data_IF_341392087633
#
_entry.id   IF_341392087633
#
_cell.length_a   1.000
_cell.length_b   1.000
_cell.length_c   1.000
_cell.angle_alpha   90.00
_cell.angle_beta   90.00
_cell.angle_gamma   90.00
#
_symmetry.space_group_name_H-M   'P 1'
#
loop_
_entity.id
_entity.type
_entity.pdbx_description
1 polymer ?
#
# COMPACT_ATOMS: atom_id res chain seq x y z
N UNK A 1 -4.85 21.67 -23.42
CA UNK A 1 -5.45 20.32 -23.54
C UNK A 1 -4.76 19.23 -22.84
N UNK A 2 -3.77 19.36 -22.19
CA UNK A 2 -3.10 18.63 -21.21
C UNK A 2 -3.59 18.69 -19.64
N UNK A 3 -4.38 19.98 -19.35
CA UNK A 3 -4.19 19.85 -18.09
C UNK A 3 -5.51 18.99 -17.54
N UNK A 4 -6.53 18.77 -18.35
CA UNK A 4 -7.91 18.32 -17.73
C UNK A 4 -7.35 16.62 -16.49
N UNK A 5 -6.89 15.88 -17.81
CA UNK A 5 -6.63 14.53 -17.82
C UNK A 5 -5.94 13.98 -16.52
N UNK A 6 -4.83 15.09 -16.59
CA UNK A 6 -3.66 14.68 -15.47
C UNK A 6 -4.03 15.53 -14.18
N UNK A 7 -4.98 16.60 -14.08
CA UNK A 7 -5.43 17.33 -12.52
C UNK A 7 -6.47 16.39 -11.78
N UNK A 8 -6.94 15.67 -12.08
CA UNK A 8 -8.37 15.23 -11.96
C UNK A 8 -8.05 14.03 -11.25
N UNK A 9 -7.25 12.46 -11.80
CA UNK A 9 -7.01 12.01 -10.73
C UNK A 9 -6.19 12.76 -9.50
N UNK A 10 -5.61 13.61 -9.56
CA UNK A 10 -4.73 13.91 -8.57
C UNK A 10 -5.36 14.62 -7.78
N UNK A 11 -7.00 15.50 -8.00
CA UNK A 11 -7.67 15.96 -7.21
C UNK A 11 -8.87 15.50 -6.67
N UNK A 12 -9.09 13.59 -6.95
CA UNK A 12 -9.33 12.77 -6.30
C UNK A 12 -8.79 12.52 -5.17
N UNK A 13 -7.60 11.94 -5.47
CA UNK A 13 -6.84 11.47 -4.46
C UNK A 13 -7.11 12.46 -3.23
N UNK A 14 -6.78 14.01 -3.12
CA UNK A 14 -6.39 14.83 -2.24
C UNK A 14 -8.29 15.39 -1.37
N UNK A 15 -9.48 14.84 -1.56
CA UNK A 15 -10.82 15.21 -1.36
C UNK A 15 -10.89 14.64 0.37
N UNK A 16 -11.42 15.28 0.56
CA UNK A 16 -11.80 14.62 2.24
C UNK A 16 -12.52 12.99 1.89
N UNK A 17 -13.71 12.69 1.03
CA UNK A 17 -13.92 12.19 0.93
C UNK A 17 -12.57 10.96 0.88
N UNK A 18 -12.18 10.91 -0.15
CA UNK A 18 -11.41 9.95 -0.40
C UNK A 18 -10.07 9.52 0.42
N UNK A 19 -9.54 10.86 1.30
CA UNK A 19 -8.43 10.62 2.33
C UNK A 19 -9.59 9.88 4.05
N UNK A 20 -10.85 10.37 3.98
CA UNK A 20 -11.65 9.84 5.25
C UNK A 20 -11.29 8.49 5.35
N UNK A 21 -11.31 7.78 3.97
CA UNK A 21 -11.90 6.19 3.81
C UNK A 21 -10.20 4.99 4.12
N UNK A 22 -9.38 5.72 4.12
CA UNK A 22 -8.26 5.02 4.36
C UNK A 22 -8.18 4.66 6.61
N UNK A 23 -9.20 5.38 7.07
CA UNK A 23 -8.83 5.17 8.15
C UNK A 23 -10.43 4.33 9.11
N UNK A 24 -11.21 3.86 7.53
CA UNK A 24 -12.75 3.33 8.26
C UNK A 24 -13.05 1.95 6.89
N UNK A 25 -13.53 1.07 7.01
CA UNK A 25 -13.82 0.05 6.73
C UNK A 25 -15.16 -0.34 6.28
N UNK A 26 -15.61 -1.60 5.30
CA UNK A 26 -16.97 -1.42 5.07
C UNK A 26 -17.67 -2.83 6.27
N UNK A 27 -16.67 -3.52 7.13
CA UNK A 27 -16.95 -4.27 7.94
C UNK A 27 -16.45 -4.11 9.07
N UNK A 28 -15.39 -4.06 9.62
CA UNK A 28 -14.69 -3.64 11.33
C UNK A 28 -15.23 -1.90 11.32
N UNK A 29 -15.02 -1.79 12.83
CA UNK A 29 -15.38 -0.49 13.46
C UNK A 29 -13.98 0.15 12.54
N UNK A 30 -13.73 1.49 13.41
CA UNK A 30 -12.30 2.05 12.67
C UNK A 30 -11.32 1.82 14.42
N UNK A 31 -12.06 1.51 15.15
CA UNK A 31 -11.49 0.59 16.28
C UNK A 31 -10.75 -0.83 16.41
N UNK A 32 -11.31 -1.63 15.35
CA UNK A 32 -11.42 -2.93 14.89
C UNK A 32 -9.94 -2.74 14.02
N UNK A 33 -10.17 -1.89 13.36
CA UNK A 33 -9.33 -1.61 11.86
C UNK A 33 -8.37 -1.14 12.72
N UNK A 34 -8.17 -0.47 13.52
CA UNK A 34 -7.00 0.03 14.33
C UNK A 34 -5.95 -0.79 14.92
N UNK A 35 -6.57 -1.56 15.64
CA UNK A 35 -6.46 -2.89 16.10
C UNK A 35 -5.72 -3.91 15.42
N UNK A 36 -6.26 -4.18 14.74
CA UNK A 36 -6.02 -5.16 13.44
C UNK A 36 -4.56 -4.65 12.75
N UNK A 37 -4.53 -3.12 12.44
CA UNK A 37 -3.58 -2.73 11.24
C UNK A 37 -1.87 -2.28 12.47
N UNK A 38 -2.80 -2.31 14.15
CA UNK A 38 -1.32 -2.47 15.15
C UNK A 38 -0.56 -3.94 15.13
N UNK A 39 -1.46 -4.53 15.58
CA UNK A 39 -1.14 -6.18 15.46
C UNK A 39 -0.49 -6.52 14.20
N UNK A 40 -0.24 -5.67 12.64
CA UNK A 40 0.23 -6.38 11.59
C UNK A 40 1.51 -5.24 11.45
N UNK A 41 1.49 -4.57 12.02
CA UNK A 41 2.29 -2.98 12.28
C UNK A 41 3.55 -3.70 13.30
N UNK A 42 3.39 -4.58 14.55
CA UNK A 42 3.66 -4.87 15.50
C UNK A 42 4.75 -5.92 15.01
N UNK A 43 3.84 -7.36 14.18
CA UNK A 43 4.62 -8.25 13.83
C UNK A 43 5.42 -8.10 12.74
N UNK A 44 4.97 -7.03 12.13
CA UNK A 44 6.38 -6.81 10.82
C UNK A 44 7.30 -6.24 11.45
N UNK A 45 7.33 -5.41 12.86
CA UNK A 45 8.48 -4.68 13.00
C UNK A 45 9.17 -5.78 14.12
N UNK A 46 8.24 -6.62 14.24
CA UNK A 46 9.15 -7.83 15.15
C UNK A 46 9.53 -9.05 14.31
N UNK A 47 9.55 -9.04 12.89
CA UNK A 47 10.12 -9.69 11.75
C UNK A 47 11.37 -9.15 11.58
N UNK A 48 11.09 -7.81 11.47
CA UNK A 48 12.36 -6.50 10.87
C UNK A 48 13.46 -6.80 11.84
N UNK A 49 13.63 -6.42 13.30
CA UNK A 49 13.87 -6.54 14.37
C UNK A 49 15.02 -7.92 14.51
N UNK A 50 13.95 -8.97 14.55
CA UNK A 50 14.98 -10.18 14.85
C UNK A 50 15.64 -10.42 13.14
N UNK A 51 15.34 -10.31 11.93
CA UNK A 51 16.26 -10.61 10.88
C UNK A 51 17.63 -9.74 11.07
N UNK A 52 17.03 -8.12 11.73
CA UNK A 52 18.76 -7.18 11.61
C UNK A 52 19.76 -7.99 12.66
N UNK A 53 19.13 -8.44 13.84
CA UNK A 53 19.79 -8.63 15.04
C UNK A 53 20.42 -9.89 14.42
N UNK A 54 19.78 -10.68 13.80
CA UNK A 54 20.64 -12.34 13.49
C UNK A 54 21.30 -12.35 11.93
N UNK A 55 21.36 -10.86 11.45
CA UNK A 55 21.86 -10.40 10.79
C UNK A 55 23.47 -10.37 11.27
N UNK A 56 23.66 -9.85 12.12
CA UNK A 56 24.84 -9.65 12.74
C UNK A 56 25.42 -8.57 11.97
N UNK A 57 26.74 -8.13 11.25
CA UNK A 57 27.92 -7.90 10.91
C UNK A 57 27.26 -7.56 9.26
N UNK A 58 26.18 -8.48 8.69
CA UNK A 58 25.51 -8.14 7.29
C UNK A 58 24.57 -7.11 7.86
N UNK A 59 24.06 -7.48 8.74
CA UNK A 59 22.79 -6.20 8.97
C UNK A 59 22.67 -5.05 8.48
N UNK A 60 24.09 -4.14 7.55
CA UNK A 60 24.33 -3.16 6.80
C UNK A 60 24.06 -3.53 5.41
N UNK A 61 23.95 -4.38 5.23
CA UNK A 61 23.74 -5.11 3.50
C UNK A 61 22.43 -5.23 3.63
N UNK A 62 21.52 -5.45 4.48
CA UNK A 62 20.03 -5.66 4.77
C UNK A 62 19.27 -4.67 3.85
N UNK A 63 19.68 -3.54 4.00
CA UNK A 63 18.96 -2.25 3.11
C UNK A 63 18.87 -1.98 1.75
N UNK A 64 19.93 -3.30 1.31
CA UNK A 64 20.13 -3.47 -0.02
C UNK A 64 19.08 -3.97 -1.02
N UNK A 65 18.47 -4.76 0.01
CA UNK A 65 17.10 -5.74 -0.77
C UNK A 65 15.98 -5.20 -0.68
N UNK A 66 15.32 -4.68 -2.29
CA UNK A 66 14.19 -4.66 -2.25
C UNK A 66 12.68 -4.99 -1.05
N UNK A 67 13.34 -6.33 -0.92
CA UNK A 67 12.48 -6.95 -0.02
C UNK A 67 11.88 -6.36 1.22
N UNK A 68 13.71 -5.84 1.69
CA UNK A 68 13.79 -5.44 3.31
C UNK A 68 13.12 -3.85 3.46
N UNK A 69 13.77 -3.36 2.42
CA UNK A 69 13.20 -1.58 2.30
C UNK A 69 11.46 -2.08 2.26
N UNK A 70 10.80 -2.71 1.72
CA UNK A 70 9.72 -2.79 0.96
C UNK A 70 8.95 -2.98 2.45
N UNK A 71 9.31 -4.22 3.08
CA UNK A 71 8.32 -4.63 4.48
C UNK A 71 8.99 -3.66 5.50
N UNK A 72 9.95 -2.59 5.69
CA UNK A 72 10.22 -1.56 6.76
C UNK A 72 8.60 -0.55 6.15
N UNK A 73 8.96 -0.38 4.63
CA UNK A 73 7.09 0.50 3.84
C UNK A 73 6.70 -0.26 4.12
N UNK A 74 6.22 -0.98 4.66
CA UNK A 74 4.88 -2.15 4.90
C UNK A 74 4.34 -1.58 6.82
N UNK A 75 5.68 -2.06 7.22
CA UNK A 75 5.49 -2.02 8.91
C UNK A 75 4.79 -0.44 8.90
N UNK A 76 6.09 0.54 8.27
CA UNK A 76 5.56 1.93 8.69
C UNK A 76 4.46 1.90 8.36
N UNK A 77 4.01 2.07 7.34
CA UNK A 77 2.38 2.26 6.71
C UNK A 77 1.48 1.72 7.61
N UNK A 78 1.30 0.18 7.96
CA UNK A 78 0.37 -0.38 8.65
C UNK A 78 0.24 0.26 10.16
N UNK A 79 1.28 0.85 10.94
CA UNK A 79 1.47 1.99 12.23
C UNK A 79 0.67 3.58 11.91
N UNK A 80 1.12 3.79 10.41
CA UNK A 80 0.91 5.41 10.13
C UNK A 80 -0.81 4.92 9.84
N UNK A 81 -1.33 3.98 9.14
CA UNK A 81 -3.04 4.10 8.66
C UNK A 81 -3.87 3.23 10.10
N UNK A 82 -2.65 2.61 10.94
CA UNK A 82 -3.61 2.47 12.39
C UNK A 82 -3.59 3.73 13.07
N UNK A 83 -2.98 4.73 13.02
CA UNK A 83 -2.78 5.89 13.91
C UNK A 83 -3.88 6.55 12.97
N UNK A 84 -3.99 7.04 11.83
CA UNK A 84 -5.18 7.46 10.93
C UNK A 84 -6.44 6.70 11.53
N UNK A 85 -6.65 5.17 11.72
CA UNK A 85 -8.19 4.81 12.40
C UNK A 85 -8.42 4.73 13.83
N UNK A 86 -7.07 5.09 14.55
CA UNK A 86 -7.31 5.56 15.71
C UNK A 86 -7.97 6.66 15.93
N UNK A 87 -7.06 8.02 15.55
CA UNK A 87 -7.80 9.23 15.31
C UNK A 87 -9.20 9.67 14.98
N UNK A 88 -9.52 8.98 13.56
CA UNK A 88 -11.07 8.41 13.57
C UNK A 88 -11.85 8.10 14.45
N UNK A 89 -11.09 7.32 15.01
CA UNK A 89 -12.24 6.37 16.47
C UNK A 89 -12.62 7.82 17.54
N UNK A 90 -11.17 7.78 17.68
CA UNK A 90 -11.03 9.12 19.02
C UNK A 90 -11.80 10.66 18.76
N UNK A 91 -12.02 11.20 17.25
CA UNK A 91 -12.17 12.23 16.97
C UNK A 91 -13.23 12.44 16.23
N UNK A 92 -13.86 11.26 15.55
CA UNK A 92 -14.15 11.22 14.35
C UNK A 92 -14.01 12.00 13.03
N UNK A 93 -12.52 12.19 12.92
CA UNK A 93 -11.98 12.50 11.46
C UNK A 93 -10.38 11.91 11.89
N UNK A 94 -10.15 11.47 10.48
CA UNK A 94 -8.62 11.30 10.56
C UNK A 94 -7.86 12.14 10.62
N UNK A 95 -6.33 11.99 11.28
CA UNK A 95 -5.67 12.64 10.84
C UNK A 95 -4.90 12.86 9.88
N UNK A 96 -4.94 12.24 8.98
CA UNK A 96 -4.60 12.46 7.68
C UNK A 96 -5.53 13.61 6.97
N UNK A 97 -6.60 13.49 7.11
CA UNK A 97 -7.67 14.38 6.80
C UNK A 97 -7.00 15.71 6.88
N UNK A 98 -6.20 16.21 7.97
CA UNK A 98 -5.75 17.31 8.26
C UNK A 98 -4.55 17.76 7.98
N UNK A 99 -3.83 16.69 7.27
CA UNK A 99 -3.05 17.27 6.94
C UNK A 99 -2.13 17.58 5.59
N UNK A 100 -1.14 18.60 5.12
CA UNK A 100 -1.18 19.09 4.03
C UNK A 100 -1.78 18.23 2.87
N UNK A 101 -2.37 18.70 1.78
CA UNK A 101 -2.68 17.96 0.38
C UNK A 101 -2.10 17.16 -0.33
N UNK A 102 -0.54 17.62 -0.17
CA UNK A 102 0.80 16.99 -0.62
C UNK A 102 0.83 15.27 0.09
N UNK A 103 0.79 15.73 1.22
CA UNK A 103 1.22 14.47 2.75
C UNK A 103 0.05 13.58 2.68
N UNK A 104 -1.58 14.39 1.80
CA UNK A 104 -2.53 13.08 1.93
C UNK A 104 -2.36 12.32 0.67
N UNK A 105 -2.07 12.87 -0.35
CA UNK A 105 -1.58 12.54 -1.63
C UNK A 105 -0.46 11.25 -1.53
N UNK A 106 0.53 11.86 -0.83
CA UNK A 106 2.10 10.73 -0.59
C UNK A 106 1.11 9.49 0.45
N UNK A 107 0.27 9.86 1.12
CA UNK A 107 0.15 8.36 1.84
C UNK A 107 -0.74 7.21 0.93
N UNK A 108 -1.76 8.38 0.00
CA UNK A 108 -2.55 7.46 -1.26
C UNK A 108 -1.53 6.74 -2.07
N UNK A 109 -0.15 7.61 -2.29
CA UNK A 109 0.66 6.48 -3.43
C UNK A 109 1.56 5.47 -1.98
N UNK A 110 1.65 5.87 -1.37
CA UNK A 110 2.14 5.05 0.00
C UNK A 110 1.07 3.46 0.15
N UNK A 111 -0.05 4.06 0.01
CA UNK A 111 -1.20 2.53 0.05
C UNK A 111 -0.83 1.66 -1.30
N UNK A 112 -0.24 2.71 -2.40
CA UNK A 112 -0.21 1.97 -3.12
C UNK A 112 1.06 1.18 -3.73
N UNK A 113 1.88 1.18 -3.20
CA UNK A 113 3.17 0.74 -2.73
C UNK A 113 3.19 -0.58 -2.18
N UNK A 114 2.06 -0.33 -1.17
CA UNK A 114 1.50 -1.36 -0.07
C UNK A 114 0.31 -2.64 -0.96
N UNK A 115 -0.11 -2.01 -1.32
CA UNK A 115 -1.05 -3.04 -2.07
C UNK A 115 -0.46 -3.49 -3.17
N UNK A 116 0.58 -3.21 -4.04
CA UNK A 116 1.36 -3.55 -5.60
C UNK A 116 2.61 -3.98 -5.05
N UNK A 117 3.80 -3.77 -4.16
CA UNK A 117 4.62 -4.12 -4.35
C UNK A 117 4.98 -5.49 -3.69
N UNK A 118 4.21 -5.76 -2.68
CA UNK A 118 3.72 -7.15 -2.15
C UNK A 118 4.03 -8.14 -2.78
N UNK A 119 3.16 -7.80 -4.08
CA UNK A 119 3.05 -9.17 -5.12
C UNK A 119 3.84 -9.18 -5.61
N UNK A 120 4.56 -8.21 -6.47
CA UNK A 120 5.95 -8.19 -7.00
C UNK A 120 7.15 -8.94 -6.56
N UNK A 121 7.15 -8.55 -4.95
CA UNK A 121 7.83 -9.13 -4.01
C UNK A 121 7.95 -10.84 -4.51
N UNK A 122 7.18 -10.99 -4.00
CA UNK A 122 6.18 -12.62 -3.65
C UNK A 122 6.50 -13.37 -4.91
N UNK A 123 5.89 -12.69 -6.27
CA UNK A 123 6.14 -13.42 -7.44
C UNK A 123 7.56 -13.52 -7.93
N UNK A 124 8.55 -12.44 -7.82
CA UNK A 124 10.09 -12.77 -7.51
C UNK A 124 10.78 -13.70 -7.03
N UNK A 125 10.26 -13.28 -5.78
CA UNK A 125 10.94 -14.51 -4.89
C UNK A 125 10.81 -16.15 -4.97
N UNK A 126 9.77 -16.21 -4.93
CA UNK A 126 8.84 -17.99 -5.35
C UNK A 126 8.68 -18.49 -6.83
N UNK A 127 8.70 -17.41 -8.20
CA UNK A 127 9.29 -17.86 -8.93
C UNK A 127 11.25 -18.21 -9.46
N UNK A 128 11.87 -17.30 -8.95
CA UNK A 128 13.18 -16.77 -9.19
C UNK A 128 14.14 -17.24 -8.42
N UNK A 129 14.01 -17.14 -6.93
CA UNK A 129 14.82 -17.06 -5.80
C UNK A 129 14.65 -17.61 -4.40
N UNK A 130 13.01 -18.67 -4.48
CA UNK A 130 13.24 -19.35 -3.74
C UNK A 130 14.18 -20.81 -3.37
N UNK A 131 15.39 -21.17 -4.45
CA UNK A 131 16.42 -22.70 -4.00
C UNK A 131 16.35 -22.11 -2.15
N UNK A 132 16.37 -23.49 -1.63
CA UNK A 132 16.96 -23.45 -0.48
C UNK A 132 15.78 -22.80 0.38
N UNK A 133 14.94 -22.07 0.43
CA UNK A 133 13.78 -21.33 0.87
C UNK A 133 13.13 -21.79 2.24
N UNK A 134 13.75 -23.08 2.29
CA UNK A 134 12.65 -24.37 3.45
C UNK A 134 14.01 -25.13 3.75
N UNK A 135 15.59 -24.47 3.67
CA UNK A 135 16.73 -25.64 4.11
C UNK A 135 16.73 -25.51 5.88
N UNK A 136 15.74 -24.68 6.88
CA UNK A 136 15.87 -24.88 7.92
C UNK A 136 14.55 -24.11 8.66
N UNK A 137 14.09 -23.71 10.07
CA UNK A 137 13.59 -23.48 10.31
C UNK A 137 13.11 -21.78 10.12
N UNK A 138 14.71 -21.27 10.35
CA UNK A 138 15.03 -19.81 10.39
C UNK A 138 15.05 -19.12 9.12
N UNK A 139 15.55 -19.92 8.01
CA UNK A 139 15.13 -19.81 6.51
C UNK A 139 13.93 -19.78 6.30
N UNK A 140 12.62 -21.10 6.32
CA UNK A 140 11.78 -20.85 6.20
C UNK A 140 10.92 -19.87 6.56
N UNK A 141 10.74 -19.70 7.98
CA UNK A 141 10.09 -18.39 8.64
C UNK A 141 10.16 -17.35 8.46
N UNK A 142 11.51 -16.44 8.06
CA UNK A 142 11.91 -15.22 7.75
C UNK A 142 11.89 -15.23 6.22
N UNK A 143 11.67 -15.95 5.23
CA UNK A 143 11.27 -16.37 4.25
C UNK A 143 9.58 -15.90 3.95
N UNK A 144 9.48 -16.84 4.79
CA UNK A 144 7.41 -16.98 4.87
C UNK A 144 7.15 -15.53 5.45
N UNK A 145 7.76 -14.55 6.18
CA UNK A 145 7.21 -13.52 6.75
C UNK A 145 7.64 -12.66 5.67
N UNK A 146 8.58 -12.40 4.73
CA UNK A 146 8.98 -11.27 4.02
C UNK A 146 8.50 -11.74 2.74
N UNK A 147 8.37 -12.91 2.33
CA UNK A 147 8.00 -13.32 1.09
C UNK A 147 6.37 -13.42 0.62
N UNK A 148 5.76 -13.94 1.62
CA UNK A 148 4.44 -14.80 1.43
C UNK A 148 3.15 -14.02 2.01
N UNK A 149 3.70 -13.46 3.35
CA UNK A 149 2.53 -12.74 4.20
C UNK A 149 2.80 -11.49 4.41
N UNK A 150 3.94 -10.87 3.57
CA UNK A 150 3.44 -9.80 2.79
C UNK A 150 2.03 -9.27 1.99
N UNK A 151 2.33 -10.53 0.55
CA UNK A 151 1.18 -10.15 -0.19
C UNK A 151 -0.24 -10.72 0.63
N UNK A 152 -0.04 -11.60 1.69
CA UNK A 152 -1.31 -11.61 2.47
C UNK A 152 -1.73 -10.50 3.35
N UNK A 153 -0.79 -9.62 3.92
CA UNK A 153 -0.85 -8.12 4.74
C UNK A 153 -1.72 -7.52 3.22
N UNK A 154 -0.84 -7.05 2.40
CA UNK A 154 -1.08 -6.37 1.24
C UNK A 154 -2.75 -6.73 0.75
N UNK A 155 -3.66 -8.05 0.63
CA UNK A 155 -4.51 -8.43 0.03
C UNK A 155 -5.63 -7.98 1.45
N UNK A 156 -5.12 -8.42 2.48
CA UNK A 156 -6.14 -7.91 3.46
C UNK A 156 -6.41 -6.25 3.61
N UNK A 157 -5.65 -5.48 3.50
CA UNK A 157 -5.78 -4.12 3.09
C UNK A 157 -6.41 -3.42 2.08
N UNK A 158 -6.57 -4.58 0.90
CA UNK A 158 -7.13 -4.05 -0.30
C UNK A 158 -8.82 -4.40 -0.33
N UNK A 159 -9.33 -5.48 0.54
CA UNK A 159 -10.36 -6.29 0.87
C UNK A 159 -11.07 -5.52 2.01
N UNK A 160 -10.51 -5.31 3.65
CA UNK A 160 -11.01 -4.61 4.35
C UNK A 160 -11.51 -3.33 4.30
N UNK A 161 -10.16 -2.56 4.60
CA UNK A 161 -10.41 -0.82 4.58
C UNK A 161 -11.41 -0.14 3.67
N UNK A 162 -12.51 0.83 3.77
CA UNK A 162 -13.13 1.11 2.25
C UNK A 162 -12.47 2.34 1.44
N UNK A 163 -11.15 2.19 1.68
CA UNK A 163 -10.30 3.08 0.46
C UNK A 163 -10.92 2.90 -1.28
N UNK A 164 -10.72 4.08 -1.67
CA UNK A 164 -11.36 3.87 -2.81
C UNK A 164 -9.96 3.57 -4.19
N UNK A 165 -10.50 3.34 -5.31
CA UNK A 165 -9.40 2.89 -6.10
C UNK A 165 -7.95 3.52 -6.81
N UNK A 166 -6.77 3.11 -6.85
CA UNK A 166 -5.54 4.09 -6.84
C UNK A 166 -6.07 4.87 -7.86
N UNK A 167 -5.51 6.38 -8.08
CA UNK A 167 -5.72 7.31 -9.09
C UNK A 167 -4.78 6.86 -9.63
N UNK A 168 -5.00 6.66 -11.17
CA UNK A 168 -4.15 5.79 -12.24
C UNK A 168 -2.43 7.16 -11.96
N UNK A 169 -2.45 7.94 -11.97
CA UNK A 169 -1.20 8.87 -11.71
C UNK A 169 -0.37 8.00 -10.48
N UNK A 170 -0.91 7.49 -9.77
CA UNK A 170 -0.20 6.83 -8.23
C UNK A 170 1.07 5.57 -9.17
N UNK A 171 1.04 5.42 -10.17
CA UNK A 171 1.53 4.52 -10.57
C UNK A 171 2.85 4.85 -11.00
N UNK A 172 2.79 6.46 -11.67
CA UNK A 172 4.13 7.12 -11.79
C UNK A 172 4.87 6.92 -11.22
N UNK A 173 5.15 7.84 -9.49
CA UNK A 173 5.72 7.00 -8.50
C UNK A 173 6.27 5.86 -7.98
N UNK A 174 5.38 4.93 -8.46
CA UNK A 174 5.71 3.54 -7.80
C UNK A 174 6.94 2.98 -8.86
N UNK A 175 7.00 3.29 -10.18
CA UNK A 175 7.58 3.23 -11.07
C UNK A 175 9.41 4.24 -11.00
N UNK A 176 9.06 5.18 -10.42
CA UNK A 176 10.15 5.77 -9.69
C UNK A 176 10.79 5.58 -8.78
N UNK A 177 10.14 4.93 -7.93
CA UNK A 177 10.62 4.05 -6.45
C UNK A 177 11.45 2.98 -6.95
N UNK A 178 10.92 1.85 -7.99
CA UNK A 178 11.36 0.36 -8.53
C UNK A 178 12.80 1.68 -9.40
N UNK A 179 12.74 2.20 -10.45
CA UNK A 179 13.90 2.78 -10.66
C UNK A 179 15.38 3.28 -9.85
N UNK A 180 14.97 4.52 -8.55
CA UNK A 180 15.61 4.49 -7.76
C UNK A 180 16.11 3.07 -6.90
N UNK A 181 15.40 2.44 -6.89
CA UNK A 181 15.84 1.32 -5.92
C UNK A 181 16.69 0.52 -7.35
N UNK A 182 16.78 0.42 -8.62
CA UNK A 182 17.48 -0.43 -9.33
C UNK A 182 18.87 0.86 -9.30
N UNK A 183 19.06 2.03 -9.35
CA UNK A 183 19.97 2.58 -8.90
C UNK A 183 20.88 2.18 -7.95
N UNK A 184 19.71 2.29 -6.98
CA UNK A 184 20.29 1.68 -5.23
C UNK A 184 21.22 0.34 -5.41
N UNK A 185 21.07 -0.52 -6.16
CA UNK A 185 21.28 -1.87 -6.05
C UNK A 185 22.81 -1.99 -7.28
N UNK A 186 22.96 -1.16 -7.84
CA UNK A 186 24.30 -1.26 -8.57
C UNK A 186 24.44 0.16 -7.75
N UNK A 187 24.79 1.25 -6.76
CA UNK A 187 24.89 1.73 -6.08
C UNK A 187 26.00 0.37 -4.74
N UNK A 188 25.03 -0.42 -4.30
CA UNK A 188 25.67 -1.49 -3.79
C UNK A 188 26.68 -2.13 -4.67
N UNK A 189 26.65 -2.83 -5.67
CA UNK A 189 27.72 -3.28 -5.73
C UNK A 189 28.84 -2.34 -6.11
N UNK A 190 28.85 -1.45 -6.44
CA UNK A 190 29.58 -0.17 -6.48
C UNK A 190 30.73 -0.18 -5.06
N UNK A 191 29.68 -0.01 -4.18
CA UNK A 191 30.55 0.16 -2.71
C UNK A 191 30.51 -1.18 -1.68
N UNK A 192 29.71 -2.17 -1.75
CA UNK A 192 29.89 -3.19 -1.28
C UNK A 192 30.37 -4.58 -1.64
N UNK A 193 30.72 -4.62 -3.34
CA UNK A 193 31.41 -5.44 -4.22
C UNK A 193 30.71 -7.01 -4.44
N UNK A 194 28.72 -6.59 -4.22
CA UNK A 194 28.55 -7.65 -4.52
C UNK A 194 27.23 -6.95 -5.53
N UNK A 195 26.50 -8.47 -6.18
CA UNK A 195 25.17 -7.99 -7.16
C UNK A 195 23.62 -8.45 -5.77
N UNK A 196 22.94 -7.88 -5.82
CA UNK A 196 22.09 -8.27 -4.17
C UNK A 196 21.06 -8.73 -5.37
N UNK A 197 20.92 -9.26 -6.41
CA UNK A 197 20.47 -10.10 -7.01
C UNK A 197 21.04 -11.05 -8.50
N UNK A 198 21.32 -12.39 -8.64
CA UNK A 198 21.83 -12.80 -9.69
C UNK A 198 21.53 -12.06 -11.03
N UNK A 199 20.46 -11.79 -11.27
CA UNK A 199 20.29 -11.08 -12.90
C UNK A 199 20.07 -10.02 -13.44
N UNK A 200 21.12 -9.87 -11.86
CA UNK A 200 21.31 -7.81 -12.46
C UNK A 200 23.00 -7.68 -12.58
N UNK A 201 23.65 -9.09 -12.27
CA UNK A 201 25.19 -9.51 -12.71
C UNK A 201 25.45 -9.56 -14.33
N UNK A 202 26.03 -8.26 -14.44
CA UNK A 202 26.58 -8.76 -16.38
C UNK A 202 27.10 -9.78 -16.58
N UNK A 203 27.57 -10.23 -16.00
CA UNK A 203 28.19 -11.74 -16.41
C UNK A 203 27.28 -12.53 -16.30
N UNK A 204 26.08 -12.71 -16.08
CA UNK A 204 24.90 -13.60 -16.28
C UNK A 204 24.58 -13.50 -18.00
N UNK A 205 24.61 -11.85 -18.93
CA UNK A 205 24.29 -11.44 -19.84
C UNK A 205 23.74 -10.57 -19.45
N UNK A 206 24.11 -9.90 -20.21
CA UNK A 206 23.38 -8.30 -20.52
C UNK A 206 21.82 -8.45 -20.80
N UNK A 207 20.99 -9.28 -21.64
CA UNK A 207 19.74 -9.61 -21.94
C UNK A 207 18.78 -10.30 -20.70
N UNK A 208 19.36 -10.83 -19.76
CA UNK A 208 18.53 -11.38 -18.29
C UNK A 208 18.51 -10.28 -17.90
N UNK A 209 19.28 -8.80 -17.95
CA UNK A 209 19.43 -7.75 -17.02
C UNK A 209 18.03 -6.96 -17.73
N UNK A 210 18.53 -7.08 -19.15
CA UNK A 210 17.23 -6.35 -19.96
C UNK A 210 16.18 -7.12 -19.43
N UNK A 211 16.10 -7.93 -19.61
CA UNK A 211 14.65 -8.58 -19.34
C UNK A 211 13.91 -8.66 -18.24
N UNK A 212 14.63 -8.86 -17.42
CA UNK A 212 14.48 -8.88 -15.23
C UNK A 212 14.24 -6.73 -15.30
N UNK A 213 14.50 -5.56 -16.02
CA UNK A 213 13.91 -4.95 -15.98
C UNK A 213 12.52 -4.75 -16.31
N UNK A 214 12.57 -4.70 -17.65
CA UNK A 214 11.43 -5.19 -18.49
C UNK A 214 10.33 -5.75 -18.00
N UNK A 215 10.39 -7.10 -17.16
CA UNK A 215 9.29 -7.75 -16.65
C UNK A 215 8.94 -7.42 -15.32
N UNK A 216 9.80 -6.61 -14.59
CA UNK A 216 9.53 -5.88 -13.46
C UNK A 216 8.57 -5.03 -13.88
N UNK A 217 9.10 -4.02 -14.30
CA UNK A 217 7.67 -3.14 -14.89
C UNK A 217 6.66 -3.36 -15.20
N UNK A 218 6.80 -4.32 -16.24
CA UNK A 218 5.58 -4.72 -16.90
C UNK A 218 4.42 -5.21 -15.65
N UNK A 219 5.23 -6.57 -14.67
CA UNK A 219 5.17 -6.66 -13.42
C UNK A 219 3.95 -5.82 -12.55
N UNK A 220 4.67 -4.84 -12.46
CA UNK A 220 3.99 -3.71 -11.67
C UNK A 220 2.70 -3.03 -12.65
N UNK A 221 2.95 -2.86 -13.76
CA UNK A 221 2.10 -2.37 -14.49
C UNK A 221 0.90 -3.05 -14.54
N UNK A 222 0.53 -4.51 -14.52
CA UNK A 222 -0.11 -5.06 -14.41
C UNK A 222 -0.75 -5.30 -13.37
N UNK A 223 -0.19 -5.41 -12.09
CA UNK A 223 -0.40 -5.80 -10.53
C UNK A 223 -0.79 -4.48 -10.01
N UNK A 224 -0.70 -3.03 -10.47
CA UNK A 224 -1.26 -2.05 -10.10
C UNK A 224 -2.38 -1.56 -10.62
N UNK A 225 -2.93 -2.10 -12.04
CA UNK A 225 -4.43 -2.49 -12.84
C UNK A 225 -4.95 -3.49 -12.13
N UNK A 226 -4.75 -4.40 -12.11
CA UNK A 226 -5.65 -6.10 -11.05
C UNK A 226 -5.85 -5.02 -9.79
N UNK A 227 -5.21 -4.31 -9.04
CA UNK A 227 -5.34 -4.11 -7.55
C UNK A 227 -6.34 -2.97 -7.73
N UNK A 228 -5.92 -1.90 -8.81
CA UNK A 228 -7.10 -0.87 -8.78
C UNK A 228 -8.40 -1.79 -8.79
N UNK A 229 -8.82 -2.86 -10.25
CA UNK A 229 -10.12 -2.82 -10.41
C UNK A 229 -10.53 -4.45 -9.13
N UNK A 230 -9.59 -4.97 -7.84
CA UNK A 230 -9.99 -5.28 -7.48
C UNK A 230 -10.87 -4.47 -6.27
N UNK A 231 -10.19 -3.43 -5.41
CA UNK A 231 -10.67 -2.30 -4.98
C UNK A 231 -11.57 -1.87 -5.50
N UNK A 232 -11.92 -1.71 -6.95
CA UNK A 232 -13.41 -0.89 -7.66
C UNK A 232 -14.25 -1.96 -7.04
N UNK A 233 -14.00 -3.54 -7.36
CA UNK A 233 -14.74 -4.31 -7.22
C UNK A 233 -15.32 -4.70 -5.95
N UNK A 234 -14.33 -4.51 -5.55
CA UNK A 234 -14.81 -4.94 -3.58
C UNK A 234 -15.69 -3.72 -3.47
N UNK A 235 -15.36 -2.05 -3.91
CA UNK A 235 -15.82 -1.27 -3.45
C UNK A 235 -17.76 -1.02 -4.04
N UNK A 236 -17.81 -1.58 -4.97
CA UNK A 236 -19.07 -2.10 -5.61
C UNK A 236 -20.13 -2.75 -5.18
N UNK A 237 -19.23 -4.16 -4.63
CA UNK A 237 -19.91 -5.48 -3.95
C UNK A 237 -20.24 -4.64 -2.52
N UNK A 238 -19.49 -4.12 -1.81
CA UNK A 238 -20.01 -3.88 -0.95
C UNK A 238 -20.74 -2.88 -0.24
N UNK A 239 -20.52 -1.65 -1.40
CA UNK A 239 -21.23 -0.93 -1.09
C UNK A 239 -22.49 -0.26 -1.81
N UNK A 240 -22.21 -0.76 -2.52
CA UNK A 240 -23.54 -0.12 -3.96
C UNK A 240 -24.71 -1.72 -4.09
N UNK A 241 -23.70 -3.17 -4.08
CA UNK A 241 -24.69 -4.18 -4.05
C UNK A 241 -25.39 -4.50 -2.50
N UNK A 242 -24.63 -4.38 -1.08
CA UNK A 242 -24.68 -4.94 0.35
C UNK A 242 -24.82 -3.55 0.68
N UNK A 243 -25.03 -2.31 0.36
CA UNK A 243 -25.46 -1.12 1.11
C UNK A 243 -24.48 -0.88 2.46
N UNK A 244 -23.17 -1.71 2.66
CA UNK A 244 -22.11 -1.61 4.02
C UNK A 244 -21.10 -0.82 3.94
N UNK A 245 -21.87 0.50 4.44
CA UNK A 245 -20.74 1.38 4.32
C UNK A 245 -19.94 1.19 5.53
N UNK A 246 -20.36 0.48 6.42
CA UNK A 246 -19.11 0.31 7.96
C UNK A 246 -19.83 0.76 9.02
N UNK A 247 -19.35 0.46 10.17
CA UNK A 247 -19.60 0.60 11.56
C UNK A 247 -18.78 1.92 11.54
N UNK A 248 -19.18 3.29 11.52
CA UNK A 248 -18.44 4.48 11.53
C UNK A 248 -18.96 5.08 12.98
N UNK A 249 -18.93 4.47 13.95
CA UNK A 249 -18.99 4.84 15.48
C UNK A 249 -18.03 5.12 16.46
N UNK A 250 -17.96 6.52 16.40
CA UNK A 250 -16.77 6.56 17.69
C UNK A 250 -16.43 7.07 18.94
N UNK A 251 -15.33 6.77 19.34
CA UNK A 251 -15.46 6.47 21.03
C UNK A 251 -16.93 6.96 21.64
N UNK A 252 -17.05 8.19 21.25
CA UNK A 252 -18.37 8.94 22.29
C UNK A 252 -19.71 8.72 21.79
N UNK A 253 -20.07 7.51 20.92
CA UNK A 253 -20.71 6.69 19.98
C UNK A 253 -21.53 7.56 19.12
N UNK A 254 -21.05 8.51 18.96
CA UNK A 254 -21.46 9.46 17.97
C UNK A 254 -21.19 8.87 16.17
N UNK A 255 -22.33 8.43 15.74
CA UNK A 255 -22.09 7.55 14.30
C UNK A 255 -21.62 9.22 13.27
N UNK A 256 -20.90 8.64 12.49
CA UNK A 256 -20.75 9.93 11.17
C UNK A 256 -21.52 9.44 10.11
N UNK A 257 -22.52 10.02 9.49
CA UNK A 257 -23.27 9.43 8.71
C UNK A 257 -22.25 9.57 7.53
N UNK A 258 -22.26 7.71 6.94
CA UNK A 258 -21.66 7.19 5.36
C UNK A 258 -21.92 8.97 4.70
N UNK A 259 -20.80 9.79 4.34
CA UNK A 259 -21.30 10.21 2.89
C UNK A 259 -21.79 9.31 1.55
N UNK A 260 -23.27 9.15 1.71
CA UNK A 260 -23.97 8.65 0.40
C UNK A 260 -23.77 9.22 -0.66
N UNK A 261 -23.25 8.94 -2.17
CA UNK A 261 -23.36 9.42 -3.22
C UNK A 261 -24.84 10.44 -3.33
N UNK A 262 -26.10 9.78 -2.77
CA UNK A 262 -27.17 10.71 -2.78
C UNK A 262 -27.38 11.56 -1.79
N UNK A 263 -26.33 11.89 -0.96
CA UNK A 263 -26.47 13.17 0.02
C UNK A 263 -25.72 14.32 -0.74
N UNK A 264 -24.99 14.06 -1.85
CA UNK A 264 -24.77 14.91 -2.92
C UNK A 264 -25.25 15.36 -3.90
N UNK A 265 -26.34 14.22 -4.50
CA UNK A 265 -27.39 14.33 -5.66
C UNK A 265 -28.48 15.09 -4.69
N UNK A 266 -28.84 15.21 -3.52
CA UNK A 266 -29.73 16.28 -2.92
C UNK A 266 -29.52 17.68 -2.86
N UNK A 267 -28.29 17.52 -2.68
CA UNK A 267 -27.56 19.34 -2.08
C UNK A 267 -27.82 19.83 -3.13
N UNK A 268 -27.55 19.59 -4.52
CA UNK A 268 -27.52 20.30 -5.73
C UNK A 268 -28.67 20.41 -6.34
N UNK A 269 -29.95 20.23 -6.32
CA UNK A 269 -31.82 20.42 -6.36
C UNK A 269 -31.58 21.50 -5.34
N UNK A 270 -31.17 22.93 -6.09
CA UNK A 270 -31.96 23.75 -5.59
C UNK A 270 -33.63 23.65 -6.17
N UNK A 271 -34.47 23.86 -5.08
CA UNK A 271 -36.31 23.37 -5.71
C UNK A 271 -36.44 24.77 -6.85
N UNK A 272 -36.54 25.07 -7.80
CA UNK A 272 -37.61 25.40 -8.52
C UNK A 272 -38.63 26.07 -7.79
N UNK A 273 -38.48 27.14 -7.40
CA UNK A 273 -39.91 28.03 -6.71
C UNK A 273 -39.39 28.58 -5.30
N UNK A 274 -38.59 29.65 -5.19
CA UNK A 274 -38.49 30.84 -4.48
C UNK A 274 -37.76 32.03 -4.84
N UNK A 275 -38.29 32.63 -5.89
CA UNK A 275 -38.58 33.79 -6.01
C UNK A 275 -39.75 34.58 -5.93
N UNK A 276 -40.08 35.28 -5.05
CA UNK A 276 -40.92 35.90 -4.50
C UNK A 276 -40.57 36.92 -4.24
#
# INVERSE_FOLDING_TARGET
MFNRRVREPYRVAITNEYTSRFANSWFLSPLQLAIWRGLVAFYAFIVLFINLGHSGKAAGQSFSYFTVLGYWGLAFYYAVSCAHSASFWLYGESWLQRWPRSLQWLHSVFYATITVFPFIVTAVFWGALAYGAFSNEWTAWSNISQHALNSVMAFVEIVFPRTLPHPWFNIVPLVVLLALYLGLAYLTHSTQNFYVYPFLDPKNGKGLIAGACIGILAAAVVIFTVVHFLIKLREWITETKLGLYGNLKTRNGKLIPSQTHESVEMSDVRPKGSEA
#
